data_IF_798844873758
#
_entry.id   IF_798844873758
#
_cell.length_a   1.000
_cell.length_b   1.000
_cell.length_c   1.000
_cell.angle_alpha   90.00
_cell.angle_beta   90.00
_cell.angle_gamma   90.00
#
_symmetry.space_group_name_H-M   'P 1'
#
loop_
_entity.id
_entity.type
_entity.pdbx_description
1 polymer ?
#
# COMPACT_ATOMS: atom_id res chain seq x y z
N UNK A 1 -30.68 -29.26 -4.82
CA UNK A 1 -31.67 -28.83 -3.53
C UNK A 1 -31.29 -27.19 -3.97
N UNK A 2 -32.52 -26.22 -3.59
CA UNK A 2 -32.50 -24.98 -3.72
C UNK A 2 -31.94 -23.99 -2.33
N UNK A 3 -31.25 -23.21 -2.71
CA UNK A 3 -31.23 -22.80 -1.21
C UNK A 3 -31.99 -21.80 -0.75
N UNK A 4 -32.94 -22.02 0.58
CA UNK A 4 -33.84 -21.40 1.20
C UNK A 4 -33.50 -19.50 1.75
N UNK A 5 -32.01 -20.14 2.36
CA UNK A 5 -31.92 -18.64 3.23
C UNK A 5 -30.66 -17.57 1.99
N UNK A 6 -31.14 -16.50 2.79
CA UNK A 6 -30.10 -15.31 2.21
C UNK A 6 -28.70 -15.17 2.96
N UNK A 7 -28.25 -14.64 2.21
CA UNK A 7 -26.54 -13.73 3.30
C UNK A 7 -26.35 -13.21 4.01
N UNK A 8 -28.17 -12.50 4.17
CA UNK A 8 -28.36 -11.23 5.10
C UNK A 8 -27.34 -9.81 5.37
N UNK A 9 -26.67 -9.83 4.37
CA UNK A 9 -26.37 -8.40 4.29
C UNK A 9 -27.27 -7.48 3.78
N UNK A 10 -27.20 -6.28 4.45
CA UNK A 10 -28.12 -5.13 4.62
C UNK A 10 -27.80 -4.41 3.01
N UNK A 11 -28.76 -4.07 1.87
CA UNK A 11 -28.97 -3.42 0.87
C UNK A 11 -30.06 -2.87 0.74
N UNK A 12 -30.14 -1.72 -0.20
CA UNK A 12 -31.33 -1.40 -0.87
C UNK A 12 -31.57 -1.15 -2.38
N UNK A 13 -32.11 -2.23 -3.01
CA UNK A 13 -32.25 -2.38 -3.53
C UNK A 13 -31.03 -2.59 -4.65
N UNK A 14 -29.67 -2.28 -5.26
CA UNK A 14 -28.75 -2.68 -5.99
C UNK A 14 -27.53 -1.94 -4.93
N UNK A 15 -28.07 -1.04 -3.88
CA UNK A 15 -27.07 -0.75 -3.14
C UNK A 15 -26.67 -1.40 -1.86
N UNK A 16 -25.28 -1.07 -1.35
CA UNK A 16 -24.60 -2.21 -0.11
C UNK A 16 -24.62 -1.21 0.89
N UNK A 17 -25.54 -1.59 1.47
CA UNK A 17 -26.15 -0.46 2.71
C UNK A 17 -25.21 -0.84 4.49
N UNK A 18 -24.55 -2.08 4.09
CA UNK A 18 -23.95 -2.90 5.32
C UNK A 18 -22.87 -1.78 6.46
N UNK A 19 -22.72 -0.82 5.32
CA UNK A 19 -21.32 0.26 6.57
C UNK A 19 -22.20 1.30 7.51
N UNK A 20 -22.03 0.83 8.60
CA UNK A 20 -22.42 1.70 9.25
C UNK A 20 -21.86 2.98 9.17
N UNK A 21 -21.21 3.52 8.69
CA UNK A 21 -20.19 5.24 8.25
C UNK A 21 -20.89 5.26 7.18
N UNK A 22 -21.87 6.89 7.11
CA UNK A 22 -22.68 6.79 5.71
C UNK A 22 -21.51 7.56 4.86
N UNK A 23 -20.50 8.02 5.14
CA UNK A 23 -19.44 8.29 4.43
C UNK A 23 -18.57 7.41 3.94
N UNK A 24 -18.44 6.37 4.47
CA UNK A 24 -18.05 5.27 3.53
C UNK A 24 -18.70 4.06 2.92
N UNK A 25 -19.81 4.27 2.30
CA UNK A 25 -21.09 4.16 1.85
C UNK A 25 -20.74 4.25 0.02
N UNK A 26 -21.03 3.05 -0.65
CA UNK A 26 -20.83 3.09 -1.87
C UNK A 26 -20.34 4.09 -2.57
N UNK A 27 -20.03 5.24 -3.60
CA UNK A 27 -19.54 6.13 -4.44
C UNK A 27 -18.59 7.15 -3.40
N UNK A 28 -19.67 7.25 -2.27
CA UNK A 28 -19.17 8.35 -1.15
C UNK A 28 -17.82 7.76 -0.24
N UNK A 29 -17.65 6.44 0.16
CA UNK A 29 -16.82 5.67 0.56
C UNK A 29 -15.10 5.15 -0.41
N UNK A 30 -16.02 5.33 -1.49
CA UNK A 30 -14.60 5.51 -2.76
C UNK A 30 -14.09 6.45 -2.60
N UNK A 31 -14.92 7.80 -2.97
CA UNK A 31 -13.89 8.98 -2.62
C UNK A 31 -12.91 9.12 -1.67
N UNK A 32 -14.16 8.97 -0.02
CA UNK A 32 -13.10 9.46 0.95
C UNK A 32 -11.76 8.72 0.84
N UNK A 33 -12.07 7.18 0.55
CA UNK A 33 -10.81 5.94 0.74
C UNK A 33 -9.86 7.05 -0.12
N UNK A 34 -9.95 6.97 -1.56
CA UNK A 34 -9.27 7.82 -2.65
C UNK A 34 -8.82 8.78 -2.30
N UNK A 35 -9.11 9.71 -1.02
CA UNK A 35 -8.99 11.12 -0.62
C UNK A 35 -7.78 10.71 0.52
N UNK A 36 -8.14 9.91 1.12
CA UNK A 36 -7.09 9.21 2.43
C UNK A 36 -6.02 8.43 1.67
N UNK A 37 -6.03 7.74 0.35
CA UNK A 37 -4.91 7.35 0.35
C UNK A 37 -4.08 8.06 -0.87
N UNK A 38 -4.47 9.23 -1.79
CA UNK A 38 -4.07 10.30 -2.32
C UNK A 38 -3.21 10.90 -1.41
N UNK A 39 -3.70 11.75 -0.36
CA UNK A 39 -3.40 12.82 0.56
C UNK A 39 -2.78 12.44 1.48
N UNK A 40 -2.91 11.35 2.37
CA UNK A 40 -2.21 11.15 3.26
C UNK A 40 -1.00 10.46 3.61
N UNK A 41 0.07 11.15 3.74
CA UNK A 41 1.44 10.63 3.68
C UNK A 41 1.86 9.26 3.83
N UNK A 42 1.13 9.01 5.18
CA UNK A 42 1.77 7.67 6.04
C UNK A 42 0.59 7.12 5.48
N UNK A 43 -0.37 6.70 5.48
CA UNK A 43 -1.18 6.10 4.24
C UNK A 43 -1.08 5.70 3.08
N UNK A 44 -0.74 6.63 2.15
CA UNK A 44 0.34 6.32 0.39
C UNK A 44 1.25 5.79 1.20
N UNK A 45 2.37 5.98 1.73
CA UNK A 45 3.43 5.56 1.90
C UNK A 45 3.17 4.12 2.28
N UNK A 46 1.99 3.62 2.99
CA UNK A 46 1.76 2.17 3.74
C UNK A 46 1.29 1.28 2.42
N UNK A 47 0.33 1.58 1.53
CA UNK A 47 -0.01 1.07 0.35
C UNK A 47 0.56 1.31 -0.69
N UNK A 48 1.47 1.89 -0.77
CA UNK A 48 2.87 2.00 -1.53
C UNK A 48 3.82 0.77 -1.59
N UNK A 49 3.98 0.49 -0.04
CA UNK A 49 4.66 0.00 0.40
C UNK A 49 4.15 -1.69 0.21
N UNK A 50 3.08 -1.58 0.55
CA UNK A 50 2.28 -3.24 0.10
C UNK A 50 2.20 -3.88 -1.23
N UNK A 51 1.98 -2.87 -2.00
CA UNK A 51 1.49 -2.68 -3.45
C UNK A 51 2.55 -3.22 -3.68
N UNK A 52 4.12 -2.68 -3.50
CA UNK A 52 5.43 -2.85 -4.25
C UNK A 52 6.03 -4.24 -4.06
N UNK A 53 5.32 -4.97 -2.21
CA UNK A 53 5.84 -6.26 -1.97
C UNK A 53 5.21 -7.24 -2.75
N UNK A 54 3.98 -7.33 -2.76
CA UNK A 54 2.63 -7.85 -3.65
C UNK A 54 3.45 -8.43 -4.87
N UNK A 55 3.91 -6.29 -5.73
CA UNK A 55 4.08 -6.83 -7.30
C UNK A 55 5.82 -7.21 -7.62
N UNK A 56 6.53 -7.13 -6.21
CA UNK A 56 7.70 -8.25 -6.38
C UNK A 56 7.88 -9.25 -6.62
N UNK A 57 6.65 -10.07 -6.14
CA UNK A 57 6.51 -12.04 -5.87
C UNK A 57 6.86 -12.27 -7.45
N UNK A 58 7.52 -13.56 -7.05
CA UNK A 58 7.29 -14.45 -8.47
C UNK A 58 6.12 -15.06 -8.47
N UNK A 59 5.29 -14.77 -9.55
CA UNK A 59 3.94 -15.59 -9.51
C UNK A 59 4.50 -16.98 -10.86
N UNK A 60 4.02 -18.05 -10.81
CA UNK A 60 4.03 -19.28 -11.93
C UNK A 60 2.83 -19.92 -11.63
N UNK A 61 2.80 -20.88 -12.55
CA UNK A 61 1.39 -22.09 -12.90
C UNK A 61 1.97 -23.30 -12.70
N UNK A 62 1.41 -23.78 -11.50
CA UNK A 62 1.59 -25.45 -11.38
C UNK A 62 0.82 -26.19 -12.03
N UNK A 63 1.11 -27.28 -12.55
CA UNK A 63 0.36 -28.14 -13.04
C UNK A 63 -0.51 -28.87 -12.19
N UNK A 64 -1.81 -29.65 -12.67
CA UNK A 64 -2.69 -30.29 -11.50
C UNK A 64 -1.57 -31.39 -11.45
N UNK A 65 -1.46 -32.09 -10.01
CA UNK A 65 -0.43 -32.56 -8.36
C UNK A 65 -1.62 -34.19 -9.28
N UNK A 66 -2.61 -34.63 -9.20
CA UNK A 66 -3.17 -35.55 -9.17
C UNK A 66 -2.93 -36.57 -10.52
N UNK A 67 -1.72 -36.35 -11.40
CA UNK A 67 -1.72 -37.33 -12.60
C UNK A 67 -1.32 -38.62 -12.75
N UNK A 68 -2.00 -39.55 -12.69
CA UNK A 68 -2.26 -41.26 -12.64
C UNK A 68 -1.23 -41.83 -13.29
N UNK A 69 -1.02 -41.20 -14.70
CA UNK A 69 0.44 -41.66 -15.09
C UNK A 69 1.25 -40.91 -16.08
N UNK A 70 2.35 -40.66 -16.16
CA UNK A 70 3.79 -40.00 -16.96
C UNK A 70 2.70 -39.32 -18.38
N UNK A 71 1.95 -39.91 -19.15
CA UNK A 71 1.06 -39.33 -19.93
C UNK A 71 0.05 -38.35 -19.49
N UNK A 72 -0.31 -38.25 -18.49
CA UNK A 72 -1.84 -37.57 -17.67
C UNK A 72 -0.35 -36.41 -16.87
N UNK A 73 0.36 -36.49 -16.56
CA UNK A 73 1.37 -35.41 -15.94
C UNK A 73 2.22 -34.31 -17.23
N UNK A 74 2.23 -34.82 -18.24
CA UNK A 74 2.79 -34.46 -19.53
C UNK A 74 1.44 -33.64 -19.88
N UNK A 75 0.32 -33.77 -20.04
CA UNK A 75 -0.41 -33.38 -20.61
C UNK A 75 -1.26 -32.23 -19.40
N UNK A 76 -1.39 -32.16 -18.36
CA UNK A 76 -1.36 -31.14 -17.24
C UNK A 76 0.16 -29.71 -17.79
N UNK A 77 1.01 -30.29 -17.39
CA UNK A 77 2.56 -29.82 -17.97
C UNK A 77 1.78 -28.78 -19.12
N UNK A 78 1.36 -29.11 -19.90
CA UNK A 78 1.18 -28.30 -21.45
C UNK A 78 0.26 -27.44 -21.44
N UNK A 79 -1.24 -27.65 -20.16
CA UNK A 79 -2.25 -27.06 -19.67
C UNK A 79 -1.79 -25.89 -18.89
N UNK A 80 -0.92 -26.21 -18.04
CA UNK A 80 -0.27 -25.15 -16.69
C UNK A 80 0.76 -23.93 -18.00
N UNK A 81 1.38 -24.37 -19.21
CA UNK A 81 2.66 -23.75 -19.73
C UNK A 81 1.27 -22.85 -21.20
N UNK A 82 -0.12 -23.73 -21.09
CA UNK A 82 -0.82 -22.63 -21.59
C UNK A 82 -1.37 -21.21 -21.36
N UNK A 83 -1.83 -21.49 -19.99
CA UNK A 83 -2.10 -20.57 -19.12
C UNK A 83 -1.02 -19.82 -19.12
N UNK A 84 0.01 -20.13 -18.60
CA UNK A 84 1.14 -18.98 -18.13
C UNK A 84 1.70 -18.41 -19.56
N UNK A 85 1.34 -18.96 -21.04
CA UNK A 85 1.85 -17.92 -22.05
C UNK A 85 0.33 -17.04 -21.95
N UNK A 86 -0.66 -17.07 -22.05
CA UNK A 86 -1.98 -16.37 -22.15
C UNK A 86 -1.89 -15.33 -20.87
N UNK A 87 -0.94 -15.24 -19.82
CA UNK A 87 -0.86 -14.39 -18.88
C UNK A 87 0.22 -13.54 -19.50
N UNK A 88 1.09 -13.84 -20.34
CA UNK A 88 2.38 -13.35 -20.95
C UNK A 88 1.84 -12.91 -22.18
N UNK A 89 0.83 -13.30 -23.02
CA UNK A 89 0.29 -12.70 -24.24
C UNK A 89 -0.75 -11.73 -24.11
N UNK A 90 -1.05 -11.20 -22.74
CA UNK A 90 -1.84 -10.15 -22.93
C UNK A 90 -1.39 -8.58 -23.20
N UNK A 91 -2.15 -7.65 -23.29
CA UNK A 91 -1.96 -6.58 -23.85
C UNK A 91 -1.21 -5.54 -22.67
N UNK A 92 -1.58 -5.86 -21.49
CA UNK A 92 -0.74 -5.16 -20.38
C UNK A 92 -0.54 -6.51 -19.44
N UNK A 93 1.06 -6.27 -19.41
CA UNK A 93 2.09 -7.09 -18.25
C UNK A 93 1.06 -7.54 -16.92
N UNK A 94 1.06 -8.87 -16.58
CA UNK A 94 0.77 -9.04 -15.05
C UNK A 94 0.85 -8.58 -13.93
N UNK A 95 2.44 -7.54 -14.18
CA UNK A 95 2.82 -6.65 -13.00
C UNK A 95 1.75 -5.22 -13.20
N UNK A 96 1.30 -5.04 -14.34
CA UNK A 96 0.74 -4.08 -14.46
C UNK A 96 -0.68 -4.50 -13.95
N UNK A 97 -1.67 -5.19 -14.25
CA UNK A 97 -2.64 -6.16 -14.29
C UNK A 97 -2.80 -6.34 -12.40
N UNK A 98 -2.10 -6.81 -12.15
CA UNK A 98 -1.85 -7.54 -10.90
C UNK A 98 -1.89 -5.89 -10.16
N UNK A 99 -1.25 -5.19 -10.36
CA UNK A 99 -1.25 -3.32 -9.71
C UNK A 99 -3.15 -2.78 -9.70
N UNK A 100 -3.43 -3.34 -10.90
CA UNK A 100 -4.82 -2.58 -10.83
C UNK A 100 -6.26 -3.44 -10.14
N UNK A 101 -5.90 -4.27 -10.32
CA UNK A 101 -6.39 -5.63 -9.08
C UNK A 101 -6.09 -5.21 -7.48
N UNK A 102 -5.05 -4.66 -7.47
CA UNK A 102 -4.81 -4.38 -5.46
C UNK A 102 -5.14 -3.33 -5.28
N UNK A 103 -5.87 -2.63 -6.08
CA UNK A 103 -7.25 -1.96 -5.68
C UNK A 103 -7.71 -1.77 -4.75
N UNK A 104 -8.34 -3.62 -4.63
CA UNK A 104 -9.26 -3.93 -3.82
C UNK A 104 -8.25 -3.81 -2.35
N UNK A 105 -7.43 -3.48 -2.19
CA UNK A 105 -6.58 -3.25 -0.66
C UNK A 105 -7.37 -1.37 -0.36
N UNK A 106 -7.66 -1.06 -1.38
CA UNK A 106 -7.64 0.63 -1.01
C UNK A 106 -9.36 0.64 -0.58
N UNK A 107 -10.09 0.31 -1.57
CA UNK A 107 -11.65 0.21 -1.42
C UNK A 107 -12.53 -1.15 -1.08
N UNK A 108 -11.56 -2.03 -0.74
CA UNK A 108 -12.54 -3.30 -0.31
C UNK A 108 -12.43 -4.44 -1.37
N UNK A 109 -12.55 -3.88 -2.19
CA UNK A 109 -12.85 -5.06 -3.46
C UNK A 109 -12.21 -4.41 -5.14
N UNK A 110 -12.21 -4.91 -5.88
CA UNK A 110 -11.89 -4.74 -7.48
C UNK A 110 -12.70 -5.67 -8.42
N UNK A 111 -13.39 -4.82 -9.06
CA UNK A 111 -13.96 -5.93 -10.21
C UNK A 111 -13.29 -5.33 -12.14
N UNK A 112 -13.20 -6.83 -12.46
CA UNK A 112 -12.22 -6.83 -13.77
C UNK A 112 -13.03 -7.40 -14.62
N UNK A 113 -13.13 -7.05 -15.82
CA UNK A 113 -13.83 -7.84 -16.77
C UNK A 113 -13.02 -8.82 -17.79
N UNK A 114 -13.36 -9.34 -17.57
CA UNK A 114 -12.04 -10.45 -18.92
C UNK A 114 -12.61 -9.99 -20.40
N UNK A 115 -11.65 -9.87 -21.27
CA UNK A 115 -11.68 -9.39 -22.19
C UNK A 115 -10.27 -10.30 -22.98
N UNK A 116 -11.03 -11.09 -24.18
CA UNK A 116 -10.97 -12.42 -24.80
C UNK A 116 -9.86 -11.73 -25.88
N UNK A 117 -9.17 -12.64 -26.49
CA UNK A 117 -8.58 -12.21 -28.03
C UNK A 117 -8.32 -13.80 -28.71
N UNK A 118 -8.63 -14.18 -30.01
CA UNK A 118 -8.20 -15.15 -30.79
C UNK A 118 -6.49 -14.93 -30.43
N UNK A 119 -5.56 -15.92 -30.49
CA UNK A 119 -4.50 -16.66 -30.82
C UNK A 119 -4.28 -16.83 -32.41
N UNK A 120 -4.32 -15.73 -33.11
CA UNK A 120 -3.57 -15.94 -34.01
C UNK A 120 -2.61 -14.91 -35.20
N UNK A 121 -1.98 -15.49 -33.87
CA UNK A 121 -0.24 -14.86 -34.71
C UNK A 121 -0.44 -13.26 -34.51
N UNK A 122 0.56 -12.72 -35.27
CA UNK A 122 0.85 -11.13 -35.19
C UNK A 122 0.18 -10.72 -36.65
N UNK A 123 -0.69 -11.21 -37.30
CA UNK A 123 -0.97 -10.74 -38.56
C UNK A 123 -2.57 -9.69 -38.15
N UNK A 124 -3.22 -9.90 -36.92
CA UNK A 124 -4.04 -8.97 -37.09
C UNK A 124 -3.89 -7.36 -37.08
N UNK A 125 -4.99 -6.90 -37.76
CA UNK A 125 -4.76 -5.53 -37.93
C UNK A 125 -4.75 -4.26 -36.70
N UNK A 126 -6.12 -5.00 -35.70
CA UNK A 126 -5.58 -4.36 -34.22
C UNK A 126 -4.35 -4.82 -33.61
N UNK A 127 -3.77 -4.01 -33.79
CA UNK A 127 -2.75 -4.24 -32.54
C UNK A 127 -2.69 -5.27 -31.27
N UNK A 128 -4.30 -4.80 -31.04
CA UNK A 128 -4.68 -5.09 -29.32
C UNK A 128 -5.38 -6.52 -29.53
N UNK A 129 -5.13 -7.50 -30.54
CA UNK A 129 -5.69 -8.67 -31.03
C UNK A 129 -4.69 -9.78 -31.41
N UNK A 130 -3.74 -9.18 -31.45
CA UNK A 130 -2.24 -9.76 -31.83
C UNK A 130 -1.49 -10.81 -30.53
N UNK A 131 -1.18 -11.60 -31.10
CA UNK A 131 -0.33 -12.52 -30.02
C UNK A 131 1.15 -13.28 -30.84
N UNK A 132 1.45 -13.22 -29.64
CA UNK A 132 2.93 -14.17 -29.90
C UNK A 132 2.63 -15.49 -30.64
N UNK A 133 1.47 -16.32 -30.14
CA UNK A 133 1.21 -17.48 -30.66
C UNK A 133 0.12 -17.94 -31.51
N UNK A 134 0.26 -18.71 -32.54
CA UNK A 134 -0.55 -18.48 -33.42
C UNK A 134 -1.04 -20.55 -33.34
N UNK A 135 -2.24 -20.46 -32.12
CA UNK A 135 -2.04 -21.26 -32.25
C UNK A 135 -4.23 -21.75 -32.18
N UNK A 136 -4.91 -20.92 -32.53
CA UNK A 136 -6.02 -20.61 -32.88
C UNK A 136 -7.04 -20.64 -31.33
N UNK A 137 -6.13 -20.95 -30.36
CA UNK A 137 -6.89 -20.68 -29.14
C UNK A 137 -7.31 -19.52 -28.60
N UNK A 138 -8.11 -19.35 -27.68
CA UNK A 138 -8.67 -18.22 -27.16
C UNK A 138 -7.74 -17.94 -25.60
N UNK A 139 -7.62 -16.79 -25.64
CA UNK A 139 -6.57 -16.51 -24.39
C UNK A 139 -6.92 -15.29 -24.16
N UNK A 140 -6.84 -14.52 -22.78
CA UNK A 140 -6.76 -13.33 -22.43
C UNK A 140 -6.60 -12.23 -23.26
N UNK A 141 -7.02 -11.20 -23.40
CA UNK A 141 -6.43 -10.10 -23.81
C UNK A 141 -6.03 -9.18 -23.08
N UNK A 142 -7.16 -8.67 -21.63
CA UNK A 142 -6.91 -8.08 -20.89
C UNK A 142 -8.05 -8.61 -19.82
N UNK A 143 -7.72 -8.34 -18.21
CA UNK A 143 -8.32 -8.29 -17.26
C UNK A 143 -8.80 -6.50 -17.10
N UNK A 144 -9.77 -5.73 -17.28
CA UNK A 144 -9.56 -4.39 -17.58
C UNK A 144 -10.90 -4.10 -16.17
N UNK A 145 -9.70 -3.67 -15.49
CA UNK A 145 -10.20 -3.36 -14.07
C UNK A 145 -11.53 -2.46 -14.38
N UNK A 146 -12.62 -1.79 -13.69
CA UNK A 146 -13.15 -0.91 -13.54
C UNK A 146 -13.35 -0.25 -12.12
N UNK A 147 -13.15 0.95 -12.28
CA UNK A 147 -12.62 1.94 -11.32
C UNK A 147 -14.04 1.83 -10.42
N UNK A 148 -13.91 1.68 -9.15
CA UNK A 148 -14.93 1.79 -7.80
C UNK A 148 -16.01 3.03 -8.08
N UNK A 149 -15.24 4.60 -8.26
CA UNK A 149 -16.05 5.48 -8.49
C UNK A 149 -17.13 5.37 -9.63
N UNK A 150 -17.29 4.41 -10.58
CA UNK A 150 -18.46 4.28 -11.69
C UNK A 150 -19.02 3.27 -11.60
N UNK A 151 -19.20 2.58 -10.17
CA UNK A 151 -20.55 1.73 -9.30
C UNK A 151 -21.65 2.76 -9.56
N UNK A 152 -22.63 2.01 -10.25
CA UNK A 152 -23.53 2.84 -9.81
C UNK A 152 -24.50 2.14 -8.86
N UNK A 153 -24.70 0.70 -9.00
CA UNK A 153 -25.26 -0.26 -8.08
C UNK A 153 -24.54 -1.62 -8.49
N UNK A 154 -25.29 -2.74 -7.76
CA UNK A 154 -25.07 -4.23 -8.05
C UNK A 154 -25.88 -4.71 -8.26
N UNK A 155 -26.11 -5.65 -9.41
CA UNK A 155 -27.05 -6.66 -9.51
C UNK A 155 -27.01 -7.91 -9.04
N UNK A 156 -28.00 -8.09 -8.20
CA UNK A 156 -27.90 -9.16 -7.43
C UNK A 156 -29.52 -9.62 -7.07
N UNK A 157 -29.36 -10.87 -6.89
CA UNK A 157 -30.60 -12.02 -6.92
C UNK A 157 -31.14 -12.02 -5.54
N UNK A 158 -32.26 -12.03 -5.44
CA UNK A 158 -33.37 -12.16 -4.08
C UNK A 158 -32.40 -12.66 -3.34
N UNK A 159 -31.48 -14.04 -3.18
CA UNK A 159 -31.21 -14.96 -2.26
C UNK A 159 -29.70 -14.13 -1.62
N UNK A 160 -29.32 -12.61 -2.32
CA UNK A 160 -28.14 -12.02 -2.32
C UNK A 160 -26.95 -12.42 -3.38
N UNK A 161 -27.09 -13.84 -4.31
CA UNK A 161 -26.02 -13.75 -5.21
C UNK A 161 -25.81 -12.79 -5.85
N UNK A 162 -23.88 -12.46 -6.26
CA UNK A 162 -24.08 -11.22 -7.12
C UNK A 162 -24.03 -11.67 -8.48
N UNK A 163 -24.98 -11.19 -9.44
CA UNK A 163 -25.18 -11.28 -10.16
C UNK A 163 -24.39 -10.53 -11.66
N UNK A 164 -24.00 -9.43 -11.06
CA UNK A 164 -23.10 -8.52 -11.87
C UNK A 164 -22.76 -7.05 -11.16
N UNK A 165 -21.70 -6.30 -11.74
CA UNK A 165 -21.84 -4.53 -11.52
C UNK A 165 -22.87 -3.51 -12.59
N UNK A 166 -23.60 -2.84 -12.34
CA UNK A 166 -24.12 -1.96 -12.67
C UNK A 166 -23.12 -0.86 -12.51
N UNK A 167 -22.60 -0.58 -13.88
CA UNK A 167 -21.02 0.91 -14.45
C UNK A 167 -21.74 2.09 -14.92
N UNK A 168 -21.89 3.30 -14.33
CA UNK A 168 -21.65 4.51 -15.01
C UNK A 168 -21.30 4.61 -16.25
N UNK A 169 -21.56 4.49 -17.36
CA UNK A 169 -21.09 4.76 -18.81
C UNK A 169 -21.31 6.08 -19.39
N UNK A 170 -20.97 6.99 -19.52
CA UNK A 170 -21.43 8.18 -20.61
C UNK A 170 -21.62 8.06 -21.82
N UNK A 171 -20.57 6.81 -22.06
CA UNK A 171 -20.83 6.68 -23.37
C UNK A 171 -21.96 5.89 -24.12
N UNK A 172 -22.13 4.94 -22.93
CA UNK A 172 -23.54 4.11 -23.46
C UNK A 172 -24.81 4.77 -23.58
N UNK A 173 -25.65 4.98 -24.77
CA UNK A 173 -26.83 5.26 -24.62
C UNK A 173 -27.82 5.38 -23.66
N UNK A 174 -27.87 4.56 -22.80
CA UNK A 174 -28.45 4.90 -21.60
C UNK A 174 -27.90 5.20 -20.36
N UNK A 175 -26.74 5.64 -20.51
CA UNK A 175 -25.72 6.25 -19.35
C UNK A 175 -25.41 4.92 -18.64
N UNK A 176 -25.87 3.86 -18.56
CA UNK A 176 -25.42 2.65 -17.53
C UNK A 176 -25.04 1.34 -18.07
N UNK A 177 -23.96 0.52 -18.19
CA UNK A 177 -23.84 -0.76 -18.43
C UNK A 177 -23.81 -1.85 -17.35
N UNK A 178 -24.63 -2.79 -17.17
CA UNK A 178 -24.64 -4.03 -16.98
C UNK A 178 -23.26 -4.93 -17.01
N UNK A 179 -22.19 -5.64 -16.19
CA UNK A 179 -20.86 -6.46 -16.60
C UNK A 179 -21.03 -7.08 -15.62
N UNK A 180 -21.92 -8.82 -16.14
CA UNK A 180 -22.21 -9.60 -15.63
C UNK A 180 -21.25 -10.31 -14.89
N UNK A 181 -21.24 -11.07 -13.83
CA UNK A 181 -20.19 -11.43 -12.94
C UNK A 181 -19.59 -12.77 -13.81
N UNK A 182 -20.32 -13.84 -14.44
CA UNK A 182 -19.37 -14.44 -15.59
C UNK A 182 -18.99 -14.40 -16.39
N UNK A 183 -18.64 -12.92 -17.21
CA UNK A 183 -17.50 -12.20 -17.41
C UNK A 183 -16.31 -11.15 -16.87
N UNK A 184 -16.73 -11.62 -15.49
CA UNK A 184 -16.06 -10.94 -14.61
C UNK A 184 -14.81 -11.23 -13.38
N UNK A 185 -13.88 -11.10 -13.09
CA UNK A 185 -13.74 -11.24 -11.71
C UNK A 185 -13.70 -10.48 -10.84
N UNK A 186 -14.40 -10.69 -9.58
CA UNK A 186 -14.44 -10.08 -8.15
C UNK A 186 -13.46 -10.36 -7.07
N UNK A 187 -12.49 -9.42 -7.01
CA UNK A 187 -10.97 -9.42 -6.03
C UNK A 187 -11.95 -8.75 -4.46
N UNK A 188 -11.95 -9.10 -3.40
CA UNK A 188 -12.61 -8.76 -1.97
C UNK A 188 -11.46 -9.29 -1.00
N UNK A 189 -11.29 -8.44 -0.15
CA UNK A 189 -10.45 -8.31 0.93
C UNK A 189 -11.15 -9.32 1.97
N UNK A 190 -12.24 -9.43 2.02
CA UNK A 190 -13.19 -10.17 3.09
C UNK A 190 -14.74 -10.85 2.40
N UNK A 191 -15.11 -12.15 2.58
CA UNK A 191 -16.05 -12.42 1.80
C UNK A 191 -17.19 -12.68 3.25
N UNK A 192 -17.05 -12.03 3.71
CA UNK A 192 -17.92 -11.84 4.68
C UNK A 192 -19.30 -11.59 4.64
N UNK A 193 -20.69 -12.75 4.64
CA UNK A 193 -21.71 -12.28 4.49
C UNK A 193 -22.16 -11.95 3.02
N UNK A 194 -20.94 -12.88 1.64
CA UNK A 194 -20.77 -12.49 0.38
C UNK A 194 -21.36 -10.82 -0.04
N UNK A 195 -20.93 -10.20 0.51
CA UNK A 195 -20.89 -8.89 0.51
C UNK A 195 -20.22 -8.36 -1.15
N UNK A 196 -20.70 -8.19 -1.76
CA UNK A 196 -19.49 -7.40 -3.41
C UNK A 196 -18.58 -6.49 -2.84
N UNK A 197 -18.71 -5.47 -1.97
CA UNK A 197 -17.91 -4.93 -1.41
C UNK A 197 -17.03 -5.51 -0.27
N UNK A 198 -16.00 -6.17 -0.26
CA UNK A 198 -15.55 -6.30 1.08
C UNK A 198 -14.99 -4.98 1.92
N UNK A 199 -13.92 -5.29 2.80
CA UNK A 199 -13.58 -4.68 3.84
C UNK A 199 -12.47 -3.87 3.52
N UNK A 200 -12.28 -2.47 2.92
CA UNK A 200 -11.38 -1.51 2.48
C UNK A 200 -9.91 -1.96 3.76
N UNK A 201 -9.01 -1.73 3.58
CA UNK A 201 -7.58 -1.99 4.98
C UNK A 201 -7.84 -0.56 5.41
N UNK A 202 -8.23 0.50 4.70
CA UNK A 202 -8.26 1.73 5.25
C UNK A 202 -9.92 2.22 6.32
N UNK A 203 -10.67 1.45 6.22
CA UNK A 203 -12.26 1.25 7.08
C UNK A 203 -11.26 1.92 8.32
N UNK A 204 -10.13 0.65 8.96
CA UNK A 204 -10.08 1.42 10.70
C UNK A 204 -9.72 2.51 10.78
N UNK A 205 -8.55 3.21 9.55
CA UNK A 205 -7.73 4.10 9.62
C UNK A 205 -8.74 5.40 9.39
N UNK A 206 -10.04 5.31 8.70
CA UNK A 206 -10.44 6.63 9.05
C UNK A 206 -11.11 7.58 9.91
N UNK A 207 -11.31 6.94 11.47
CA UNK A 207 -11.82 7.85 12.20
C UNK A 207 -10.17 8.43 12.62
N UNK A 208 -9.14 8.19 12.88
CA UNK A 208 -7.53 8.70 13.11
C UNK A 208 -7.44 9.84 12.29
N UNK A 209 -7.62 9.28 10.54
CA UNK A 209 -7.13 10.41 9.86
C UNK A 209 -8.27 11.38 9.39
N UNK A 210 -9.04 11.34 9.76
CA UNK A 210 -10.02 12.26 10.09
C UNK A 210 -10.09 13.48 11.16
N UNK A 211 -10.23 12.90 12.34
CA UNK A 211 -9.14 13.41 13.39
C UNK A 211 -7.73 14.39 13.09
N UNK A 212 -6.42 13.48 12.67
CA UNK A 212 -5.65 14.06 12.15
C UNK A 212 -5.58 15.41 11.76
N UNK A 213 -6.43 15.10 10.02
CA UNK A 213 -6.47 15.80 8.87
C UNK A 213 -7.19 17.17 9.79
N UNK A 214 -8.20 17.02 10.63
CA UNK A 214 -8.73 18.58 10.93
C UNK A 214 -7.91 19.18 12.43
N UNK A 215 -6.96 18.56 12.54
CA UNK A 215 -5.97 18.84 13.49
C UNK A 215 -4.82 19.80 12.56
N UNK A 216 -4.62 18.92 11.63
CA UNK A 216 -3.45 19.49 11.19
C UNK A 216 -4.12 21.57 10.35
N UNK A 217 -5.67 21.32 9.40
CA UNK A 217 -5.95 22.31 9.40
C UNK A 217 -6.31 23.63 10.55
N UNK A 218 -6.64 22.95 11.90
CA UNK A 218 -6.48 23.91 12.70
C UNK A 218 -5.29 24.84 13.22
N UNK A 219 -4.20 23.65 13.33
CA UNK A 219 -2.71 23.76 13.35
C UNK A 219 -2.34 25.07 12.19
N UNK A 220 -2.70 24.79 11.36
CA UNK A 220 -2.22 25.96 9.65
C UNK A 220 -3.11 27.16 10.00
N UNK A 221 -4.65 27.29 10.17
CA UNK A 221 -5.38 28.30 11.05
C UNK A 221 -4.45 28.73 11.95
N UNK A 222 -4.49 28.08 12.70
CA UNK A 222 -3.57 28.84 14.15
C UNK A 222 -2.63 29.58 13.95
N UNK A 223 -1.12 28.96 13.47
CA UNK A 223 -0.29 29.19 12.84
C UNK A 223 -0.73 30.70 12.26
N UNK A 224 -1.42 30.81 10.98
CA UNK A 224 -1.46 32.12 10.29
C UNK A 224 -2.30 33.10 11.24
N UNK A 225 -2.91 32.77 12.08
CA UNK A 225 -3.61 33.75 13.06
C UNK A 225 -2.93 34.19 14.28
N UNK A 226 -1.82 33.22 14.57
CA UNK A 226 -0.87 33.92 15.59
C UNK A 226 0.49 34.51 15.13
N UNK A 227 0.81 34.60 13.69
CA UNK A 227 1.78 34.90 12.99
C UNK A 227 1.19 36.20 12.22
N UNK A 228 -0.22 36.25 12.14
CA UNK A 228 -0.65 37.72 11.82
C UNK A 228 -1.33 38.49 13.17
N UNK A 229 -1.62 38.05 13.79
CA UNK A 229 -2.48 38.57 15.38
C UNK A 229 -3.84 38.89 14.72
N UNK A 230 -4.84 38.92 16.23
CA UNK A 230 -6.18 39.09 15.67
C UNK A 230 -5.87 40.52 16.13
N UNK A 231 -6.37 41.31 14.94
CA UNK A 231 -6.66 42.47 14.52
C UNK A 231 -8.00 43.07 15.68
N UNK A 232 -7.51 44.24 16.61
CA UNK A 232 -8.95 44.28 16.74
C UNK A 232 -8.59 46.46 16.88
N UNK A 233 -9.97 46.68 16.46
CA UNK A 233 -10.04 48.16 16.47
C UNK A 233 -10.46 48.50 17.57
N UNK A 234 -10.14 49.46 18.45
CA UNK A 234 -11.13 50.54 19.47
C UNK A 234 -11.57 51.58 18.54
N UNK A 235 -12.76 51.53 19.39
CA UNK A 235 -13.59 52.95 18.21
C UNK A 235 -14.38 53.69 19.49
N UNK A 236 -14.60 54.93 19.54
CA UNK A 236 -15.19 56.04 20.22
C UNK A 236 -16.76 54.97 20.33
N UNK A 237 -17.24 54.73 22.44
CA UNK A 237 -18.80 54.32 22.19
C UNK A 237 -19.75 54.69 21.08
N UNK A 238 -19.54 56.04 20.97
CA UNK A 238 -20.70 56.58 19.87
C UNK A 238 -21.10 56.09 18.58
N UNK A 239 -20.00 55.38 18.05
CA UNK A 239 -19.97 54.75 17.43
C UNK A 239 -20.91 53.82 17.05
N UNK A 240 -20.58 52.74 17.70
CA UNK A 240 -21.60 51.60 18.43
C UNK A 240 -22.77 51.49 18.84
N UNK A 241 -23.37 52.77 19.37
CA UNK A 241 -24.27 53.64 19.53
C UNK A 241 -25.62 53.32 18.48
N UNK A 242 -26.78 52.32 18.91
CA UNK A 242 -27.98 53.24 17.55
C UNK A 242 -28.49 54.53 17.25
N UNK A 243 -28.07 54.88 18.39
CA UNK A 243 -27.92 56.78 17.73
C UNK A 243 -26.99 57.49 17.06
N UNK A 244 -25.91 56.79 16.83
CA UNK A 244 -24.67 57.00 15.66
C UNK A 244 -25.27 57.78 14.75
N UNK A 245 -24.43 58.82 14.04
CA UNK A 245 -24.82 59.50 13.00
C UNK A 245 -24.04 59.42 11.74
N UNK A 246 -24.74 59.66 10.94
CA UNK A 246 -24.78 58.68 9.39
C UNK A 246 -22.98 58.19 9.13
N UNK A 247 -22.11 59.63 9.42
CA UNK A 247 -20.47 59.98 9.61
C UNK A 247 -20.19 58.40 10.11
N UNK A 248 -20.23 58.19 11.24
CA UNK A 248 -19.79 57.70 12.32
C UNK A 248 -20.13 56.09 11.93
N UNK A 249 -21.17 56.02 11.50
CA UNK A 249 -21.46 54.78 11.05
C UNK A 249 -20.81 54.46 9.76
N UNK A 250 -20.26 55.63 8.51
CA UNK A 250 -19.29 54.92 7.58
C UNK A 250 -18.35 54.73 7.92
N UNK A 251 -17.93 55.48 9.05
CA UNK A 251 -16.13 55.29 9.83
C UNK A 251 -16.17 54.39 10.38
N UNK A 252 -17.19 53.65 10.74
CA UNK A 252 -17.48 52.47 11.60
C UNK A 252 -17.59 51.09 10.92
N UNK A 253 -18.34 51.16 9.60
CA UNK A 253 -18.29 50.37 8.50
C UNK A 253 -16.61 50.29 7.82
N UNK A 254 -16.48 51.18 7.45
CA UNK A 254 -14.65 51.39 6.81
C UNK A 254 -14.12 50.69 7.92
N UNK A 255 -13.82 51.48 8.96
CA UNK A 255 -12.82 50.11 10.21
C UNK A 255 -13.18 48.84 10.55
N UNK A 256 -14.57 48.49 9.96
CA UNK A 256 -14.57 46.74 10.39
C UNK A 256 -14.67 46.18 8.48
N UNK A 257 -14.61 47.05 7.59
CA UNK A 257 -14.22 46.56 6.52
C UNK A 257 -12.34 46.17 6.56
N UNK A 258 -11.74 47.14 7.13
CA UNK A 258 -10.04 47.05 7.34
C UNK A 258 -9.84 46.24 8.03
N UNK A 259 -10.65 45.59 9.76
CA UNK A 259 -9.58 45.22 10.44
C UNK A 259 -10.77 43.16 9.71
N UNK A 260 -11.65 42.85 8.95
CA UNK A 260 -12.05 42.06 7.99
C UNK A 260 -10.93 42.08 7.00
N UNK A 261 -10.24 42.59 6.72
CA UNK A 261 -9.40 43.02 5.25
C UNK A 261 -8.31 42.70 5.81
N UNK A 262 -7.70 42.73 6.68
CA UNK A 262 -6.44 43.10 7.10
C UNK A 262 -5.75 40.78 7.31
N UNK A 263 -5.31 40.92 6.07
CA UNK A 263 -4.71 39.44 5.82
C UNK A 263 -2.77 40.19 5.10
N UNK A 264 -2.00 39.64 5.90
CA UNK A 264 -0.29 39.73 5.65
C UNK A 264 -0.11 39.57 4.23
N UNK A 265 -0.59 39.36 3.39
CA UNK A 265 -0.36 39.23 2.17
C UNK A 265 -1.81 40.14 1.01
N UNK A 266 -2.76 41.10 1.85
CA UNK A 266 -3.17 41.36 0.70
C UNK A 266 -3.33 43.43 1.10
N UNK A 267 -2.38 43.63 2.05
CA UNK A 267 -2.37 44.85 2.66
C UNK A 267 -1.03 45.22 3.07
N UNK A 268 -0.06 45.86 2.42
CA UNK A 268 1.37 46.28 3.06
C UNK A 268 1.56 47.66 3.85
N UNK A 269 0.38 47.76 3.99
CA UNK A 269 0.44 49.17 4.58
C UNK A 269 -1.31 49.72 5.35
N UNK A 270 -1.81 50.53 6.04
CA UNK A 270 -2.67 50.42 6.66
C UNK A 270 -3.25 52.29 6.92
N UNK A 271 -3.74 53.06 6.44
CA UNK A 271 -4.10 54.06 6.96
C UNK A 271 -5.01 54.19 7.98
N UNK A 272 -4.54 54.34 9.44
CA UNK A 272 -5.85 54.64 10.83
C UNK A 272 -6.21 55.97 11.18
N UNK A 273 -7.01 55.86 11.36
CA UNK A 273 -7.26 57.40 11.79
C UNK A 273 -6.87 57.79 13.28
N UNK A 274 -5.89 59.30 13.66
CA UNK A 274 -5.38 59.52 14.66
C UNK A 274 -6.15 60.61 15.18
N UNK A 275 -6.73 60.39 16.11
CA UNK A 275 -8.06 61.69 17.03
C UNK A 275 -7.42 61.50 18.79
N UNK A 276 -7.85 62.17 19.23
CA UNK A 276 -7.54 62.50 20.80
C UNK A 276 -8.95 63.25 20.86
N UNK A 277 -9.47 62.85 22.34
CA UNK A 277 -10.21 63.26 23.23
C UNK A 277 -9.82 64.54 23.88
N UNK A 278 -10.88 65.00 24.48
CA UNK A 278 -10.69 66.47 25.58
C UNK A 278 -9.22 66.11 27.01
N UNK A 279 -9.22 65.02 26.96
CA UNK A 279 -8.06 64.33 27.77
C UNK A 279 -7.03 64.06 27.25
N UNK A 280 -6.93 63.90 26.12
CA UNK A 280 -5.56 63.60 25.39
C UNK A 280 -5.65 61.86 25.08
N UNK A 281 -6.13 61.32 25.57
CA UNK A 281 -6.49 59.93 24.97
C UNK A 281 -7.07 59.72 23.03
N UNK A 282 -6.19 58.80 22.73
CA UNK A 282 -6.24 57.94 21.47
C UNK A 282 -8.04 57.42 21.65
N UNK A 283 -8.97 58.21 20.18
CA UNK A 283 -10.40 57.85 19.95
C UNK A 283 -9.97 56.37 19.89
N UNK A 284 -9.34 56.35 18.45
CA UNK A 284 -8.95 55.28 17.45
C UNK A 284 -7.47 54.44 17.76
N UNK A 285 -8.16 52.98 18.15
CA UNK A 285 -6.63 52.60 18.22
C UNK A 285 -6.72 51.30 17.75
N UNK A 286 -5.77 50.63 17.10
CA UNK A 286 -5.72 49.59 16.18
C UNK A 286 -4.79 48.41 16.85
N UNK A 287 -4.90 47.15 17.31
CA UNK A 287 -4.09 46.33 18.27
C UNK A 287 -3.97 45.18 17.45
N UNK A 288 -3.10 44.29 16.83
CA UNK A 288 -3.10 43.00 16.39
C UNK A 288 -2.81 42.47 18.21
N UNK A 289 -3.80 41.55 18.62
CA UNK A 289 -3.75 40.38 19.97
C UNK A 289 -2.73 39.51 19.51
N UNK A 290 -1.53 39.01 19.75
CA UNK A 290 -1.07 37.70 19.80
C UNK A 290 -1.66 36.99 20.66
N UNK A 291 -1.73 35.58 20.54
CA UNK A 291 -2.29 34.76 21.72
C UNK A 291 -1.03 34.86 22.64
N UNK A 292 -0.95 35.86 23.08
CA UNK A 292 0.32 35.47 24.35
C UNK A 292 0.38 34.59 25.49
N UNK A 293 -0.49 33.47 25.13
CA UNK A 293 -0.75 32.04 26.01
C UNK A 293 0.02 31.04 26.31
N UNK A 294 0.90 30.66 26.67
CA UNK A 294 1.60 29.65 26.59
C UNK A 294 0.63 28.27 26.45
N UNK A 295 -0.55 28.03 25.52
CA UNK A 295 -0.97 26.82 25.57
C UNK A 295 -0.78 26.47 24.15
N UNK A 296 0.64 26.06 23.61
CA UNK A 296 0.96 25.37 22.55
C UNK A 296 0.79 23.79 23.17
N UNK A 297 -0.34 23.90 22.51
CA UNK A 297 -0.67 22.31 22.67
C UNK A 297 0.26 21.66 21.59
N UNK A 298 1.13 20.49 21.94
CA UNK A 298 2.15 20.01 21.33
C UNK A 298 1.13 19.49 19.96
N UNK A 299 1.06 19.71 19.10
CA UNK A 299 0.42 19.53 17.77
C UNK A 299 0.77 18.34 17.23
N UNK A 300 2.31 18.26 16.86
CA UNK A 300 2.99 17.37 16.75
C UNK A 300 3.13 15.91 17.56
N UNK A 301 2.88 15.86 18.62
CA UNK A 301 2.50 14.81 19.32
C UNK A 301 1.24 13.86 19.40
N UNK A 302 0.23 14.54 18.62
CA UNK A 302 -0.96 14.60 18.66
C UNK A 302 -1.28 13.95 17.11
N UNK A 303 -0.53 14.84 16.25
CA UNK A 303 -0.39 13.81 15.22
C UNK A 303 0.56 12.61 14.67
N UNK A 304 1.56 12.79 15.34
CA UNK A 304 2.38 11.47 15.76
C UNK A 304 1.59 10.39 16.10
N UNK A 305 0.89 10.22 17.43
CA UNK A 305 -0.47 9.64 17.89
C UNK A 305 -0.99 8.89 17.07
N UNK A 306 -1.67 10.11 16.05
CA UNK A 306 -2.57 9.17 14.97
C UNK A 306 -1.93 8.41 13.87
N UNK A 307 -0.67 8.85 13.43
CA UNK A 307 0.11 8.07 12.62
C UNK A 307 -0.04 7.04 13.19
N UNK A 308 0.41 7.10 14.30
CA UNK A 308 0.95 5.95 15.05
C UNK A 308 -0.21 4.99 14.86
N UNK A 309 -1.26 5.00 15.38
CA UNK A 309 -2.84 4.28 14.90
C UNK A 309 -3.47 3.89 13.34
N UNK A 310 -3.22 5.06 12.79
CA UNK A 310 -2.91 4.92 10.88
C UNK A 310 -2.33 3.63 11.13
N UNK A 311 -1.31 3.80 11.17
CA UNK A 311 0.08 2.55 11.03
C UNK A 311 -0.46 1.07 11.51
N UNK A 312 -0.92 0.99 12.81
CA UNK A 312 -1.35 -0.21 13.39
C UNK A 312 -2.48 -1.04 12.56
N UNK A 313 -3.52 -0.29 11.92
CA UNK A 313 -4.77 -0.66 10.96
C UNK A 313 -3.95 -1.39 10.08
N UNK A 314 -2.68 -1.70 9.29
CA UNK A 314 -2.15 -1.84 8.37
C UNK A 314 -1.25 -3.20 8.89
N UNK A 315 -1.50 -3.42 10.20
CA UNK A 315 0.12 -3.91 10.84
C UNK A 315 1.98 -3.22 10.41
N UNK A 316 1.27 -2.21 9.94
CA UNK A 316 2.50 -1.68 9.26
C UNK A 316 3.40 -0.50 10.62
N UNK A 317 3.17 -0.65 11.56
CA UNK A 317 3.65 0.36 12.48
C UNK A 317 4.78 0.12 12.99
N UNK A 318 5.84 -1.30 12.70
CA UNK A 318 7.22 -1.25 12.56
C UNK A 318 8.07 -0.59 11.59
N UNK A 319 7.27 0.58 10.88
CA UNK A 319 7.97 1.09 9.54
C UNK A 319 8.15 2.45 10.76
N UNK A 320 7.41 2.97 11.14
CA UNK A 320 7.35 3.72 12.37
C UNK A 320 8.84 3.73 13.48
N UNK A 321 8.67 2.57 13.81
CA UNK A 321 9.85 2.35 14.91
C UNK A 321 10.89 2.65 14.39
N UNK A 322 11.76 3.14 13.50
CA UNK A 322 12.91 4.15 13.49
C UNK A 322 13.27 5.25 14.08
N UNK A 323 12.29 5.98 13.81
CA UNK A 323 12.13 6.86 15.05
C UNK A 323 12.01 7.03 16.41
N UNK A 324 11.27 5.83 17.02
CA UNK A 324 11.96 5.60 18.73
C UNK A 324 12.82 5.22 19.01
N UNK A 325 14.20 5.33 19.61
CA UNK A 325 14.99 4.99 20.59
C UNK A 325 15.10 3.81 21.07
N UNK A 326 14.24 3.15 21.12
CA UNK A 326 14.45 1.90 21.80
C UNK A 326 12.85 0.78 21.59
N UNK A 327 13.39 -0.39 20.52
CA UNK A 327 12.59 -1.42 19.96
C UNK A 327 13.67 -2.44 20.24
N UNK A 328 13.34 -3.68 20.98
CA UNK A 328 13.93 -4.77 20.99
C UNK A 328 14.02 -5.61 19.58
N UNK A 329 14.61 -6.08 19.04
CA UNK A 329 14.82 -6.67 17.69
C UNK A 329 14.40 -7.69 17.63
N UNK A 330 14.04 -8.46 18.64
CA UNK A 330 13.14 -9.64 19.38
C UNK A 330 11.69 -9.01 18.71
N UNK A 331 11.09 -7.90 18.89
CA UNK A 331 9.88 -7.62 18.88
C UNK A 331 9.45 -6.78 17.42
N UNK A 332 10.23 -6.72 17.10
CA UNK A 332 10.49 -5.60 15.44
C UNK A 332 10.23 -7.20 14.66
N UNK A 333 10.89 -8.24 14.67
CA UNK A 333 10.89 -9.38 13.68
C UNK A 333 9.78 -9.86 13.83
N UNK A 334 9.01 -10.27 15.05
CA UNK A 334 7.60 -10.74 15.11
C UNK A 334 6.83 -9.45 14.45
N UNK A 335 6.56 -8.36 14.97
CA UNK A 335 5.88 -8.04 13.63
C UNK A 335 5.97 -7.87 12.26
N UNK A 336 7.21 -8.10 11.77
CA UNK A 336 7.67 -8.33 10.14
C UNK A 336 6.96 -9.76 9.67
N UNK A 337 7.12 -10.45 10.07
CA UNK A 337 6.48 -11.68 10.72
C UNK A 337 4.95 -12.23 10.17
N UNK A 338 4.51 -11.08 11.11
CA UNK A 338 2.85 -10.75 11.33
C UNK A 338 2.62 -10.14 10.10
N UNK A 339 3.38 -8.94 9.31
CA UNK A 339 3.12 -8.04 8.33
C UNK A 339 3.08 -8.99 6.57
N UNK A 340 4.12 -10.05 6.76
CA UNK A 340 4.47 -10.84 5.57
C UNK A 340 3.33 -12.32 5.31
N UNK A 341 3.05 -12.76 6.74
CA UNK A 341 1.59 -13.33 6.60
C UNK A 341 0.64 -12.51 6.19
N UNK A 342 0.22 -11.80 6.53
CA UNK A 342 -0.87 -10.86 6.03
C UNK A 342 -0.80 -10.30 4.72
N UNK A 343 0.25 -9.83 4.05
CA UNK A 343 0.65 -9.99 2.71
C UNK A 343 0.57 -11.40 2.27
N UNK A 344 0.74 -12.39 2.52
CA UNK A 344 0.59 -13.84 1.72
C UNK A 344 -0.68 -14.10 1.40
N UNK A 345 -1.64 -13.62 2.59
CA UNK A 345 -3.21 -13.90 2.82
C UNK A 345 -3.94 -12.89 1.57
N UNK A 346 -3.08 -11.90 1.25
CA UNK A 346 -3.65 -10.73 0.03
C UNK A 346 -3.64 -11.68 -1.06
N UNK A 347 -2.31 -12.13 -1.02
CA UNK A 347 -1.44 -12.48 -2.73
C UNK A 347 -1.97 -14.20 -2.59
N UNK A 348 -2.63 -14.46 -1.50
CA UNK A 348 -3.81 -15.88 -1.68
C UNK A 348 -5.08 -15.72 -2.17
N UNK A 349 -5.57 -14.29 -2.01
CA UNK A 349 -7.01 -14.05 -2.49
C UNK A 349 -6.91 -13.89 -3.80
N UNK A 350 -6.07 -13.26 -4.32
CA UNK A 350 -5.70 -13.22 -5.74
C UNK A 350 -5.81 -14.18 -6.94
N UNK A 351 -4.96 -15.17 -6.10
CA UNK A 351 -5.10 -16.57 -6.32
C UNK A 351 -5.76 -17.56 -6.97
N UNK A 352 -6.61 -17.42 -5.66
CA UNK A 352 -7.84 -17.52 -5.16
C UNK A 352 -9.23 -17.59 -6.43
N UNK A 353 -8.86 -16.21 -6.86
CA UNK A 353 -10.16 -15.59 -7.86
C UNK A 353 -9.14 -15.92 -9.29
N UNK A 354 -8.14 -15.89 -9.25
CA UNK A 354 -7.63 -16.74 -10.43
C UNK A 354 -7.75 -18.04 -10.97
N UNK A 355 -7.61 -18.55 -10.22
CA UNK A 355 -7.91 -20.53 -10.10
C UNK A 355 -9.30 -20.70 -9.74
N UNK A 356 -10.33 -20.32 -9.23
CA UNK A 356 -11.99 -20.50 -9.15
C UNK A 356 -12.79 -20.28 -10.42
N UNK A 357 -12.30 -19.00 -10.85
CA UNK A 357 -13.39 -17.86 -12.13
C UNK A 357 -12.20 -18.14 -13.26
N UNK A 358 -11.24 -17.23 -13.37
CA UNK A 358 -10.75 -17.18 -14.65
C UNK A 358 -10.20 -18.09 -15.47
N UNK A 359 -8.89 -19.34 -14.54
CA UNK A 359 -8.50 -20.13 -15.73
C UNK A 359 -9.53 -21.62 -15.87
N UNK A 360 -10.59 -21.81 -14.92
CA UNK A 360 -11.42 -22.92 -15.38
C UNK A 360 -12.47 -22.32 -16.29
N UNK A 361 -12.85 -21.07 -16.51
CA UNK A 361 -13.37 -20.51 -17.73
C UNK A 361 -12.44 -20.18 -18.94
N UNK A 362 -11.30 -20.23 -18.97
CA UNK A 362 -10.53 -20.08 -20.11
C UNK A 362 -10.26 -21.19 -20.78
N UNK A 363 -9.88 -22.08 -19.74
CA UNK A 363 -10.20 -23.93 -20.36
C UNK A 363 -11.47 -24.20 -20.81
N UNK A 364 -12.65 -23.95 -20.22
CA UNK A 364 -13.93 -24.44 -20.67
C UNK A 364 -13.77 -23.39 -22.03
N UNK A 365 -13.67 -22.73 -22.62
CA UNK A 365 -13.33 -21.73 -23.93
C UNK A 365 -12.64 -22.60 -24.81
N UNK A 366 -11.23 -22.98 -24.81
CA UNK A 366 -10.73 -23.86 -25.71
C UNK A 366 -10.88 -25.85 -25.62
N UNK A 367 -11.86 -25.93 -24.97
CA UNK A 367 -12.67 -27.38 -25.02
C UNK A 367 -11.50 -28.60 -24.23
N UNK A 368 -10.82 -27.63 -22.84
CA UNK A 368 -10.12 -28.41 -21.89
C UNK A 368 -10.70 -28.77 -20.33
N UNK A 369 -9.93 -29.93 -20.33
CA UNK A 369 -11.10 -29.96 -18.36
C UNK A 369 -10.80 -29.15 -18.04
N UNK A 370 -12.18 -28.07 -17.25
CA UNK A 370 -12.18 -27.32 -16.30
C UNK A 370 -11.59 -28.37 -15.03
N UNK A 371 -12.03 -29.70 -15.12
CA UNK A 371 -11.88 -30.25 -13.26
C UNK A 371 -10.77 -30.32 -13.09
N UNK A 372 -9.23 -30.35 -13.84
CA UNK A 372 -8.32 -30.01 -13.66
C UNK A 372 -7.48 -29.13 -14.16
N UNK A 373 -7.46 -27.89 -13.34
CA UNK A 373 -6.78 -26.45 -13.96
C UNK A 373 -6.04 -26.66 -13.24
N UNK A 374 -4.69 -26.21 -13.72
CA UNK A 374 -3.33 -25.74 -13.33
C UNK A 374 -3.61 -25.01 -12.39
N UNK A 375 -2.77 -23.97 -11.30
CA UNK A 375 -2.61 -23.54 -10.22
C UNK A 375 -1.61 -22.32 -10.39
N UNK A 376 -2.56 -21.23 -10.49
CA UNK A 376 -1.61 -20.31 -10.53
C UNK A 376 -1.13 -19.76 -8.74
N UNK A 377 0.26 -19.87 -8.26
CA UNK A 377 0.77 -19.79 -7.10
C UNK A 377 1.73 -18.54 -7.47
N UNK A 378 2.09 -18.33 -5.76
CA UNK A 378 3.04 -17.22 -5.71
C UNK A 378 4.31 -17.86 -4.75
N UNK A 379 5.74 -17.83 -5.12
CA UNK A 379 6.89 -18.39 -4.82
C UNK A 379 6.26 -17.55 -3.13
N UNK A 380 6.34 -18.53 -2.01
CA UNK A 380 6.73 -17.94 -0.76
C UNK A 380 7.86 -17.48 -0.51
N UNK A 381 7.46 -16.37 0.53
CA UNK A 381 8.51 -15.20 0.69
C UNK A 381 8.55 -15.95 2.06
N UNK A 382 9.52 -16.89 1.99
CA UNK A 382 10.34 -17.33 2.52
C UNK A 382 11.84 -16.67 3.03
N UNK A 383 11.26 -15.56 4.42
CA UNK A 383 12.90 -15.18 4.88
C UNK A 383 13.29 -15.87 5.58
N UNK A 384 13.85 -17.41 5.07
CA UNK A 384 14.57 -18.25 5.76
C UNK A 384 15.77 -17.88 5.94
N UNK A 385 15.90 -17.32 7.54
CA UNK A 385 17.45 -16.91 7.98
C UNK A 385 18.21 -18.30 7.38
N UNK A 386 19.45 -17.71 6.82
CA UNK A 386 20.00 -18.43 5.88
C UNK A 386 21.14 -19.11 7.45
N UNK A 387 21.03 -18.60 8.16
CA UNK A 387 21.82 -18.64 9.54
C UNK A 387 21.03 -19.57 10.23
N UNK A 388 20.31 -19.75 10.01
CA UNK A 388 19.18 -21.14 10.96
C UNK A 388 19.27 -22.12 10.19
N UNK A 389 18.55 -21.94 8.70
CA UNK A 389 18.63 -23.10 7.81
C UNK A 389 20.23 -23.57 7.45
N UNK A 390 21.44 -22.78 7.76
CA UNK A 390 22.70 -23.11 7.99
C UNK A 390 23.11 -24.22 9.16
N UNK A 391 22.56 -23.87 10.56
CA UNK A 391 22.82 -24.35 11.43
C UNK A 391 21.94 -26.08 11.73
N UNK A 392 20.63 -25.62 10.87
CA UNK A 392 19.52 -26.93 11.14
C UNK A 392 20.36 -28.00 9.81
N UNK A 393 20.66 -27.40 8.60
CA UNK A 393 21.44 -28.18 7.78
C UNK A 393 22.83 -29.09 8.40
N UNK A 394 23.65 -28.36 9.18
CA UNK A 394 24.91 -28.42 9.79
C UNK A 394 24.85 -29.82 10.51
N UNK A 395 23.25 -29.25 11.65
CA UNK A 395 22.91 -30.19 13.13
C UNK A 395 22.41 -32.05 12.14
N UNK A 396 21.35 -32.06 11.16
CA UNK A 396 20.84 -33.10 10.67
C UNK A 396 22.15 -33.66 9.75
N UNK A 397 22.77 -32.98 9.01
CA UNK A 397 23.89 -33.91 8.83
C UNK A 397 25.10 -34.32 9.42
N UNK A 398 25.07 -33.54 10.24
CA UNK A 398 26.49 -34.30 11.71
C UNK A 398 25.28 -35.54 12.35
N UNK A 399 24.13 -35.52 12.46
CA UNK A 399 23.40 -36.88 12.74
C UNK A 399 23.08 -38.00 12.43
N UNK A 400 23.88 -37.60 10.80
CA UNK A 400 23.10 -38.41 9.80
C UNK A 400 21.98 -38.60 9.61
N UNK A 401 20.77 -37.70 9.29
CA UNK A 401 20.13 -37.65 9.37
C UNK A 401 19.57 -36.56 7.94
N UNK A 402 20.44 -36.36 7.29
CA UNK A 402 20.16 -35.45 6.27
C UNK A 402 21.78 -35.71 5.51
N UNK A 403 21.10 -36.64 4.16
CA UNK A 403 22.87 -36.96 3.13
C UNK A 403 22.89 -35.32 2.10
N UNK A 404 24.39 -34.78 1.95
CA UNK A 404 24.19 -34.02 1.78
C UNK A 404 24.90 -34.33 -0.04
N UNK A 405 23.69 -34.13 -1.01
CA UNK A 405 23.76 -35.01 -1.93
C UNK A 405 23.49 -33.67 -2.96
N UNK A 406 23.59 -33.73 -4.73
CA UNK A 406 23.39 -33.09 -5.33
C UNK A 406 22.12 -31.92 -5.18
N UNK A 407 20.78 -32.53 -4.83
CA UNK A 407 19.43 -32.20 -4.69
C UNK A 407 19.45 -31.18 -3.57
N UNK A 408 20.31 -31.22 -2.92
CA UNK A 408 20.59 -30.07 -1.23
C UNK A 408 21.37 -28.96 -1.74
N UNK A 409 22.25 -29.44 -2.72
CA UNK A 409 23.44 -28.53 -3.53
C UNK A 409 22.48 -27.59 -4.07
N UNK A 410 21.68 -27.73 -5.13
CA UNK A 410 21.33 -27.38 -5.82
C UNK A 410 19.98 -26.44 -5.04
N UNK A 411 19.39 -27.10 -4.22
CA UNK A 411 18.48 -26.24 -3.26
C UNK A 411 19.28 -24.87 -2.73
N UNK A 412 20.48 -25.25 -2.07
CA UNK A 412 21.10 -23.81 -1.62
C UNK A 412 21.39 -22.92 -2.30
N UNK A 413 21.97 -23.46 -3.17
CA UNK A 413 23.04 -22.78 -4.30
C UNK A 413 20.95 -21.59 -5.09
N UNK A 414 20.27 -22.38 -5.50
CA UNK A 414 18.81 -21.66 -5.56
C UNK A 414 18.72 -20.76 -4.89
N UNK A 415 18.53 -20.83 -3.34
CA UNK A 415 17.86 -20.74 -2.11
C UNK A 415 18.73 -18.69 -2.02
N UNK A 416 20.01 -19.34 -2.39
CA UNK A 416 21.24 -18.09 -1.82
C UNK A 416 21.53 -17.28 -3.23
N UNK A 417 20.73 -17.80 -4.69
CA UNK A 417 21.24 -17.12 -6.05
C UNK A 417 22.21 -16.94 -6.46
N UNK A 418 23.11 -18.68 -5.93
CA UNK A 418 24.27 -18.61 -6.89
C UNK A 418 24.05 -19.44 -7.57
N UNK A 419 25.22 -19.51 -8.97
CA UNK A 419 24.49 -19.91 -10.05
C UNK A 419 24.56 -21.07 -10.33
N UNK A 420 24.25 -22.09 -11.11
CA UNK A 420 23.92 -23.61 -10.95
C UNK A 420 25.29 -24.11 -11.02
N UNK A 421 25.67 -25.26 -10.56
CA UNK A 421 26.47 -26.08 -10.81
C UNK A 421 26.78 -26.46 -11.94
N UNK A 422 28.29 -25.91 -12.89
CA UNK A 422 28.38 -26.23 -14.24
C UNK A 422 28.94 -27.97 -13.95
N UNK A 423 28.31 -28.79 -13.96
CA UNK A 423 28.95 -30.47 -14.41
C UNK A 423 30.24 -30.44 -15.50
N UNK A 424 31.27 -29.88 -14.67
CA UNK A 424 32.32 -30.54 -15.82
C UNK A 424 32.36 -31.90 -16.03
N UNK A 425 31.45 -32.34 -17.53
CA UNK A 425 31.89 -33.29 -17.97
C UNK A 425 33.57 -33.99 -18.41
N UNK A 426 33.88 -34.79 -17.24
CA UNK A 426 35.32 -35.38 -17.47
C UNK A 426 36.21 -35.20 -16.19
N UNK A 427 36.04 -35.04 -14.88
CA UNK A 427 37.13 -35.05 -14.10
C UNK A 427 36.73 -36.69 -13.61
N UNK A 428 37.90 -37.93 -14.06
CA UNK A 428 37.92 -39.17 -13.21
C UNK A 428 38.14 -39.19 -11.97
N UNK A 429 37.37 -39.97 -10.95
CA UNK A 429 37.78 -39.93 -9.51
C UNK A 429 39.32 -40.24 -9.25
N UNK A 430 40.03 -39.37 -8.98
CA UNK A 430 41.19 -39.19 -8.32
C UNK A 430 40.98 -40.26 -6.82
N UNK A 431 41.75 -41.49 -7.05
CA UNK A 431 41.98 -42.32 -5.92
C UNK A 431 42.04 -41.93 -4.60
N UNK A 432 41.34 -42.44 -3.63
CA UNK A 432 42.07 -42.14 -2.48
C UNK A 432 43.53 -42.52 -2.33
N UNK A 433 44.69 -42.04 -2.10
CA UNK A 433 45.87 -41.90 -1.74
C UNK A 433 46.33 -41.60 -0.33
N UNK A 434 46.01 -42.72 0.32
CA UNK A 434 47.13 -42.51 1.64
C UNK A 434 47.91 -41.44 1.93
N UNK A 435 47.63 -40.53 2.91
CA UNK A 435 48.48 -39.78 3.65
C UNK A 435 49.32 -40.45 4.69
N UNK A 436 50.89 -40.04 3.99
CA UNK A 436 51.98 -40.49 4.99
C UNK A 436 52.06 -39.88 6.44
N UNK A 437 51.78 -40.58 7.37
CA UNK A 437 51.90 -39.96 8.49
C UNK A 437 53.13 -39.15 8.82
N UNK A 438 52.88 -38.00 8.89
CA UNK A 438 53.74 -36.99 9.62
C UNK A 438 54.22 -36.85 10.80
N UNK A 439 55.61 -37.20 11.17
CA UNK A 439 56.62 -36.54 11.85
C UNK A 439 56.11 -35.56 13.03
N UNK A 440 56.42 -35.33 14.50
CA UNK A 440 56.23 -33.87 14.80
C UNK A 440 57.50 -33.38 15.27
N UNK A 441 58.15 -33.35 14.07
CA UNK A 441 59.52 -32.47 14.47
C UNK A 441 59.97 -31.43 12.97
N UNK A 442 59.49 -30.48 12.64
CA UNK A 442 59.84 -29.32 11.43
C UNK A 442 59.03 -28.30 12.30
N UNK A 443 59.46 -27.50 12.96
CA UNK A 443 59.14 -25.81 13.34
C UNK A 443 59.64 -25.44 12.02
N UNK A 444 59.05 -24.39 11.44
CA UNK A 444 59.30 -23.41 10.05
C UNK A 444 59.30 -22.39 11.02
N UNK A 445 59.97 -21.34 11.20
CA UNK A 445 60.53 -20.14 11.87
C UNK A 445 59.35 -19.31 10.98
N UNK A 446 58.70 -18.51 12.37
CA UNK A 446 57.43 -17.41 12.22
C UNK A 446 58.39 -16.07 11.25
N UNK A 447 57.38 -15.44 10.54
CA UNK A 447 57.98 -14.24 9.55
C UNK A 447 57.37 -13.11 10.28
N UNK A 448 58.37 -12.37 10.52
CA UNK A 448 57.96 -10.92 11.47
C UNK A 448 57.15 -10.47 10.89
N UNK A 449 56.33 -10.44 12.16
CA UNK A 449 55.07 -9.06 12.26
C UNK A 449 55.61 -7.98 12.18
N UNK A 450 54.90 -6.99 11.02
CA UNK A 450 55.41 -5.52 10.98
C UNK A 450 54.36 -4.90 12.29
N UNK A 451 54.60 -3.47 12.41
CA UNK A 451 54.15 -3.37 14.11
C UNK A 451 53.22 -2.18 13.37
N UNK A 452 51.79 -2.28 14.18
CA UNK A 452 51.44 -1.45 13.90
C UNK A 452 51.31 0.18 14.21
N UNK A 453 50.61 0.75 12.80
CA UNK A 453 50.77 2.24 12.57
C UNK A 453 49.84 2.79 14.09
N UNK A 454 50.38 3.47 14.76
CA UNK A 454 49.63 3.97 15.72
C UNK A 454 49.28 5.06 15.42
N UNK A 455 47.45 5.56 15.49
CA UNK A 455 47.07 7.01 15.06
C UNK A 455 47.30 7.71 15.85
N UNK A 456 48.27 8.94 16.16
CA UNK A 456 48.17 10.28 16.80
C UNK A 456 46.93 10.54 17.54
N UNK A 457 46.50 10.56 18.91
CA UNK A 457 45.70 11.17 19.46
C UNK A 457 45.72 12.67 18.98
N UNK A 458 44.31 13.29 18.61
CA UNK A 458 44.61 15.03 18.87
C UNK A 458 44.25 15.09 20.41
N UNK A 459 45.23 16.57 20.51
CA UNK A 459 45.55 16.84 21.60
C UNK A 459 43.44 17.42 22.38
N UNK A 460 42.98 17.14 23.88
CA UNK A 460 41.54 17.92 24.45
C UNK A 460 41.94 18.77 24.97
N UNK A 461 41.09 19.88 24.30
CA UNK A 461 40.93 21.23 24.80
C UNK A 461 40.19 21.28 25.98
N UNK A 462 40.70 21.81 26.58
CA UNK A 462 40.55 22.16 28.17
C UNK A 462 39.35 23.26 28.26
N UNK A 463 38.14 22.69 28.55
CA UNK A 463 36.91 24.15 29.02
C UNK A 463 37.44 25.23 29.65
N UNK A 464 37.11 26.17 28.73
CA UNK A 464 37.23 27.52 29.53
C UNK A 464 35.86 28.29 29.74
N UNK A 465 35.23 29.27 30.82
CA UNK A 465 33.90 29.55 30.99
C UNK A 465 33.40 29.69 29.89
N UNK A 466 32.22 30.12 29.23
CA UNK A 466 31.09 31.10 28.60
C UNK A 466 30.23 31.98 29.11
N UNK A 467 31.58 32.73 29.04
CA UNK A 467 30.47 34.30 29.64
C UNK A 467 30.79 35.62 28.30
N UNK A 468 30.09 36.14 28.14
CA UNK A 468 29.96 37.83 27.50
C UNK A 468 29.79 36.78 25.77
N UNK A 469 28.47 36.84 25.77
CA UNK A 469 27.86 37.69 24.02
C UNK A 469 26.66 37.66 24.24
N UNK A 470 26.21 39.16 24.88
CA UNK A 470 25.31 40.03 24.86
C UNK A 470 25.49 41.26 24.94
N UNK A 471 25.95 41.87 23.80
CA UNK A 471 26.06 43.36 23.28
C UNK A 471 26.30 43.17 21.82
N UNK A 472 25.32 43.62 21.04
CA UNK A 472 24.84 44.53 19.89
C UNK A 472 23.82 44.08 19.05
#
# INVERSE_FOLDING_TARGET
>A
MKEIGTYGYQRSGGSVTDEFVAGLQGLRGARTYREMADNDPVIGAMIFAVERMILNLKWHVDPYKDAKSTKAAKKDEKVAQFVEECLDDMEDSWSTTLSQILSFLTYGWSYCEIVYKKRNGMESKDKRKQSRYDDGRIGWRRLANRAQETLFDWDIAPNGDILGMRQLDPSSGTGLVTIPIEKSLLFRTSNQRNSPEGRSLLRNAYRPWRFKKTIEEIEAIGIERDLAGLPVAYVPPSMLSSTATADEVAARNAIQNLVRGIKRNQNEGILFPLAFDEGGREMYKLTLLSSGGNRQFNTDAVVGRYDQRIAMTILADFILLGHEKVGSFALGSSKIDLFMTAIAQMTAQVADVMNKDAIPRLLKMNGMDPLRPPTLRVEELQTTDLQVLGDFITKMAGAGALQVDSGLDEFVRDLVGLPPKVEEEGAMPMGAEMMPNANPQDQVPAAPVAPAQTVPEAPMQSGGPIEDYISN
#
